data_IF_182244201037
#
_entry.id   IF_182244201037
#
_cell.length_a   1.000
_cell.length_b   1.000
_cell.length_c   1.000
_cell.angle_alpha   90.00
_cell.angle_beta   90.00
_cell.angle_gamma   90.00
#
_symmetry.space_group_name_H-M   'P 1'
#
loop_
_entity.id
_entity.type
_entity.pdbx_description
1 polymer ?
#
# COMPACT_ATOMS: atom_id res chain seq x y z
N UNK A 1 -17.35 -20.45 -2.71
CA UNK A 1 -16.25 -20.58 -2.89
C UNK A 1 -15.54 -20.17 -1.29
N UNK A 2 -15.25 -21.40 -0.60
CA UNK A 2 -14.56 -21.29 0.74
C UNK A 2 -13.10 -21.68 0.47
N UNK A 3 -12.39 -20.66 0.50
CA UNK A 3 -10.65 -20.76 0.50
C UNK A 3 -9.43 -20.21 1.07
N UNK A 4 -8.58 -20.44 1.60
CA UNK A 4 -7.77 -19.13 1.92
C UNK A 4 -6.78 -18.53 1.13
N UNK A 5 -5.71 -17.84 1.76
CA UNK A 5 -5.12 -16.86 1.23
C UNK A 5 -4.47 -17.44 -0.28
N UNK A 6 -3.96 -18.46 -0.33
CA UNK A 6 -3.33 -18.86 -1.42
C UNK A 6 -3.66 -19.16 -2.79
N UNK A 7 -5.44 -19.21 -2.26
CA UNK A 7 -6.10 -19.67 -3.68
C UNK A 7 -6.51 -18.29 -4.19
N UNK A 8 -5.54 -17.67 -4.17
CA UNK A 8 -6.28 -16.02 -4.80
C UNK A 8 -5.45 -15.73 -5.81
N UNK A 9 -4.31 -16.77 -6.36
CA UNK A 9 -3.08 -16.46 -7.42
C UNK A 9 -4.09 -17.72 -8.25
N UNK A 10 -4.66 -17.01 -9.20
CA UNK A 10 -5.28 -16.93 -10.58
C UNK A 10 -6.92 -17.56 -11.03
N UNK A 11 -7.54 -17.75 -9.68
CA UNK A 11 -9.12 -17.83 -9.85
C UNK A 11 -9.85 -16.40 -9.89
N UNK A 12 -10.10 -15.87 -11.31
CA UNK A 12 -11.32 -15.00 -11.54
C UNK A 12 -12.56 -15.34 -11.54
N UNK A 13 -13.51 -15.21 -10.74
CA UNK A 13 -15.25 -15.53 -11.14
C UNK A 13 -15.87 -14.41 -10.73
N UNK A 14 -15.65 -14.31 -12.38
CA UNK A 14 -16.53 -12.74 -12.77
C UNK A 14 -17.81 -12.36 -11.98
N UNK A 15 -18.61 -13.50 -12.02
CA UNK A 15 -19.89 -13.50 -10.99
C UNK A 15 -19.56 -13.58 -9.57
N UNK A 16 -18.63 -13.43 -9.26
CA UNK A 16 -18.43 -12.71 -7.59
C UNK A 16 -18.37 -11.28 -7.49
N UNK A 17 -19.51 -10.84 -6.74
CA UNK A 17 -19.57 -9.30 -6.18
C UNK A 17 -19.65 -9.45 -5.04
N UNK A 18 -19.08 -10.35 -4.48
CA UNK A 18 -18.95 -10.13 -2.73
C UNK A 18 -17.98 -10.96 -2.12
N UNK A 19 -16.87 -10.25 -1.03
CA UNK A 19 -15.97 -11.10 -0.71
C UNK A 19 -16.66 -11.06 0.94
N UNK A 20 -15.68 -12.07 1.69
CA UNK A 20 -15.74 -11.98 3.06
C UNK A 20 -14.39 -12.58 3.42
N UNK A 21 -13.99 -11.48 4.32
CA UNK A 21 -12.56 -12.27 4.59
C UNK A 21 -12.31 -11.70 6.11
N UNK A 22 -11.65 -13.65 6.36
CA UNK A 22 -12.08 -13.82 7.79
C UNK A 22 -10.82 -13.29 8.54
N UNK A 23 -10.79 -12.84 9.72
CA UNK A 23 -9.46 -12.27 10.50
C UNK A 23 -8.58 -11.43 10.07
N UNK A 24 -9.40 -10.50 9.13
CA UNK A 24 -8.80 -9.33 7.97
C UNK A 24 -7.43 -8.75 8.96
N UNK A 25 -7.76 -8.99 10.05
CA UNK A 25 -6.58 -8.39 11.21
C UNK A 25 -5.08 -8.81 10.72
N UNK A 26 -5.17 -9.95 10.56
CA UNK A 26 -3.81 -10.73 10.24
C UNK A 26 -3.15 -10.46 9.13
N UNK A 27 -3.62 -9.71 7.90
CA UNK A 27 -3.83 -9.59 6.54
C UNK A 27 -2.68 -8.06 6.38
N UNK A 28 -2.09 -8.22 5.45
CA UNK A 28 -1.53 -6.70 5.31
C UNK A 28 -2.32 -6.04 4.74
N UNK A 29 -1.91 -4.28 4.08
CA UNK A 29 -2.74 -3.42 3.92
C UNK A 29 -2.58 -4.12 2.28
N UNK A 30 -1.82 -4.17 1.75
CA UNK A 30 -1.81 -4.71 0.25
C UNK A 30 -2.64 -5.69 0.01
N UNK A 31 -2.12 -6.63 1.25
CA UNK A 31 -3.02 -8.08 0.74
C UNK A 31 -5.01 -7.51 0.37
N UNK A 32 -5.09 -7.52 1.70
CA UNK A 32 -6.84 -7.12 1.59
C UNK A 32 -6.98 -6.02 0.44
N UNK A 33 -6.24 -4.87 0.18
CA UNK A 33 -6.42 -4.24 -1.02
C UNK A 33 -6.71 -4.90 -2.41
N UNK A 34 -5.85 -6.38 -2.51
CA UNK A 34 -5.66 -7.41 -3.43
C UNK A 34 -6.84 -8.16 -3.49
N UNK A 35 -6.86 -8.66 -2.27
CA UNK A 35 -8.21 -9.36 -2.16
C UNK A 35 -9.60 -8.32 -2.46
N UNK A 36 -9.98 -6.76 -1.60
CA UNK A 36 -10.77 -6.21 -2.54
C UNK A 36 -11.31 -6.06 -3.86
N UNK A 37 -10.16 -6.11 -4.73
CA UNK A 37 -9.63 -5.56 -6.16
C UNK A 37 -10.43 -7.25 -6.77
N UNK A 38 -10.58 -8.52 -5.76
CA UNK A 38 -11.21 -9.27 -7.19
C UNK A 38 -12.30 -9.42 -7.23
N UNK A 39 -13.52 -8.67 -6.90
CA UNK A 39 -14.80 -8.34 -6.32
C UNK A 39 -15.02 -7.06 -7.36
N UNK A 40 -16.49 -6.86 -7.92
CA UNK A 40 -16.61 -5.24 -8.22
C UNK A 40 -15.76 -5.34 -9.93
N UNK A 41 -16.26 -6.35 -10.73
CA UNK A 41 -15.28 -6.13 -12.19
C UNK A 41 -17.09 -5.72 -13.15
N UNK A 42 -18.06 -5.92 -12.49
CA UNK A 42 -18.93 -5.79 -13.00
C UNK A 42 -19.93 -3.91 -12.66
N UNK A 43 -20.72 -3.78 -13.43
CA UNK A 43 -21.61 -2.59 -13.36
C UNK A 43 -22.15 -2.38 -11.96
N UNK A 44 -22.60 -3.49 -11.20
CA UNK A 44 -23.21 -3.75 -9.98
C UNK A 44 -22.39 -3.42 -9.36
N UNK A 45 -22.89 -2.73 -7.83
CA UNK A 45 -22.37 -2.27 -6.85
C UNK A 45 -21.71 -3.83 -5.82
N UNK A 46 -20.18 -4.05 -5.63
CA UNK A 46 -19.65 -5.15 -4.66
C UNK A 46 -19.55 -4.90 -2.75
N UNK A 47 -19.73 -5.87 -2.66
CA UNK A 47 -19.52 -5.23 -1.23
C UNK A 47 -18.03 -6.25 -0.76
N UNK A 48 -17.44 -5.68 0.17
CA UNK A 48 -16.01 -6.16 1.15
C UNK A 48 -16.14 -6.34 2.44
N UNK A 49 -17.08 -7.95 3.15
CA UNK A 49 -16.81 -7.87 4.47
C UNK A 49 -15.51 -8.03 5.00
N UNK A 50 -14.99 -7.25 6.39
CA UNK A 50 -13.91 -7.76 6.75
C UNK A 50 -14.10 -7.95 8.13
N UNK A 51 -13.86 -9.16 8.43
CA UNK A 51 -14.36 -10.00 9.94
C UNK A 51 -13.14 -9.98 10.65
N UNK A 52 -13.13 -9.36 12.04
CA UNK A 52 -12.44 -9.35 13.28
C UNK A 52 -13.07 -9.77 14.38
N UNK A 53 -11.95 -10.63 15.12
CA UNK A 53 -12.71 -10.79 16.56
C UNK A 53 -13.38 -10.09 17.16
N UNK A 54 -12.84 -8.49 17.73
CA UNK A 54 -13.22 -7.29 18.32
C UNK A 54 -12.44 -6.65 18.18
N UNK A 55 -12.70 -4.99 17.62
CA UNK A 55 -11.78 -3.79 17.75
C UNK A 55 -10.73 -3.79 18.58
N UNK A 56 -11.48 -4.14 19.90
CA UNK A 56 -10.42 -3.63 20.96
C UNK A 56 -9.52 -4.66 21.65
N UNK A 57 -9.47 -6.17 21.21
CA UNK A 57 -8.81 -7.55 21.28
C UNK A 57 -7.37 -7.58 19.76
N UNK A 58 -7.77 -6.60 18.66
CA UNK A 58 -6.66 -6.95 17.62
C UNK A 58 -5.73 -5.87 17.29
N UNK A 59 -4.56 -5.29 17.45
CA UNK A 59 -3.48 -4.64 17.55
C UNK A 59 -3.84 -3.63 17.35
N UNK A 60 -3.60 -2.02 17.74
CA UNK A 60 -3.46 -0.93 17.31
C UNK A 60 -2.85 -0.65 15.59
N UNK A 61 -1.80 -1.49 15.78
CA UNK A 61 -1.53 -1.15 14.13
C UNK A 61 -2.46 -2.07 13.37
N UNK A 62 -3.08 -2.98 13.57
CA UNK A 62 -4.16 -3.59 12.49
C UNK A 62 -4.94 -2.92 12.76
N UNK A 63 -5.84 -2.04 13.55
CA UNK A 63 -7.04 -1.47 13.49
C UNK A 63 -6.71 0.38 12.38
N UNK A 64 -5.71 0.62 12.62
CA UNK A 64 -5.07 1.70 11.63
C UNK A 64 -5.10 1.22 10.06
N UNK A 65 -4.13 0.40 10.33
CA UNK A 65 -4.85 -0.55 8.75
C UNK A 65 -6.14 -0.79 8.12
N UNK A 66 -7.30 -1.41 9.22
CA UNK A 66 -8.25 -1.56 8.47
C UNK A 66 -9.11 -0.73 8.39
N UNK A 67 -8.78 0.73 9.47
CA UNK A 67 -9.35 1.95 8.75
C UNK A 67 -8.84 2.41 7.26
N UNK A 68 -7.65 2.92 7.56
CA UNK A 68 -7.40 2.94 5.98
C UNK A 68 -7.79 2.02 4.82
N UNK A 69 -7.52 1.02 4.97
CA UNK A 69 -8.79 -0.18 3.80
C UNK A 69 -10.02 0.69 3.26
N UNK A 70 -10.58 1.15 4.50
CA UNK A 70 -12.25 1.13 4.66
C UNK A 70 -12.11 2.62 3.80
N UNK A 71 -11.14 3.97 4.33
CA UNK A 71 -10.97 5.05 3.48
C UNK A 71 -10.71 5.18 2.82
N UNK A 72 -9.39 4.94 2.15
CA UNK A 72 -9.42 4.14 0.53
C UNK A 72 -10.22 3.60 -0.25
N UNK A 73 -11.42 3.44 -0.14
CA UNK A 73 -12.14 2.67 -0.86
C UNK A 73 -12.69 3.13 -2.16
N UNK A 74 -12.48 4.25 -2.69
CA UNK A 74 -13.13 5.09 -4.07
C UNK A 74 -11.67 4.46 -5.09
N UNK A 75 -12.40 4.51 -6.13
CA UNK A 75 -11.96 3.98 -7.50
C UNK A 75 -10.49 4.97 -7.63
N UNK A 76 -9.22 4.48 -7.78
CA UNK A 76 -8.20 5.06 -7.77
C UNK A 76 -7.04 5.23 -6.78
N UNK A 77 -7.93 4.89 -5.75
CA UNK A 77 -7.20 5.45 -4.28
C UNK A 77 -5.60 4.27 -3.82
N UNK A 78 -5.55 3.30 -4.95
CA UNK A 78 -4.10 2.06 -5.31
C UNK A 78 -2.84 2.69 -4.62
N UNK A 79 -2.61 4.35 -5.05
CA UNK A 79 -1.42 5.49 -4.97
C UNK A 79 -1.59 5.62 -3.54
N UNK A 80 -2.59 5.83 -2.47
CA UNK A 80 -2.93 6.38 -1.35
C UNK A 80 -2.71 5.72 -0.53
N UNK A 81 -2.78 4.36 -0.99
CA UNK A 81 -2.95 2.96 -0.17
C UNK A 81 -1.73 2.56 -0.29
N UNK A 82 -0.63 2.42 -1.43
CA UNK A 82 0.51 2.25 -1.00
C UNK A 82 1.60 3.10 -0.84
N UNK A 83 1.13 4.99 -0.45
CA UNK A 83 1.94 5.42 0.36
C UNK A 83 1.57 5.11 1.83
N UNK A 84 0.38 5.07 2.40
CA UNK A 84 -0.39 4.50 3.80
C UNK A 84 0.51 3.35 4.24
N UNK A 85 0.67 2.10 3.25
CA UNK A 85 1.53 1.05 3.95
C UNK A 85 2.70 1.78 3.99
N UNK A 86 3.57 2.45 3.35
CA UNK A 86 4.92 2.86 2.89
C UNK A 86 4.78 3.58 4.55
N UNK A 87 3.91 4.42 5.43
CA UNK A 87 3.99 5.14 6.14
C UNK A 87 3.67 4.79 7.26
N UNK A 88 3.42 3.32 7.41
CA UNK A 88 2.93 2.32 8.14
C UNK A 88 4.35 1.89 8.79
N UNK A 89 4.67 1.48 7.77
CA UNK A 89 5.94 0.90 7.38
C UNK A 89 7.58 1.60 8.36
N UNK A 90 7.12 2.72 8.80
CA UNK A 90 8.10 3.55 9.66
C UNK A 90 8.82 4.75 8.50
N UNK A 91 8.91 4.43 6.94
CA UNK A 91 9.03 5.72 6.75
C UNK A 91 8.98 7.43 7.09
N UNK A 92 8.17 7.26 7.97
CA UNK A 92 8.29 9.01 8.77
C UNK A 92 9.37 8.83 9.63
N UNK A 93 10.54 7.61 9.87
CA UNK A 93 11.67 8.52 10.68
C UNK A 93 12.82 8.61 9.68
N UNK A 94 12.48 9.70 8.90
CA UNK A 94 13.94 10.37 8.01
C UNK A 94 14.74 11.05 8.42
N UNK A 95 14.01 11.64 9.89
CA UNK A 95 15.11 12.40 10.84
C UNK A 95 15.37 12.22 12.40
N UNK A 96 14.49 11.03 12.55
CA UNK A 96 15.00 10.53 14.12
C UNK A 96 16.70 9.87 14.19
N UNK A 97 16.62 9.69 15.27
CA UNK A 97 18.79 9.60 15.62
C UNK A 97 18.79 8.15 15.71
N UNK A 98 17.35 7.56 15.66
CA UNK A 98 17.65 5.94 15.97
C UNK A 98 17.14 5.20 14.33
N UNK A 99 18.21 5.16 13.12
CA UNK A 99 18.17 4.31 12.80
C UNK A 99 19.80 4.09 12.10
N UNK A 100 20.51 2.92 12.49
CA UNK A 100 21.18 2.01 12.21
C UNK A 100 20.94 1.26 10.94
N UNK A 101 20.39 2.18 9.56
CA UNK A 101 19.80 1.30 8.57
C UNK A 101 20.81 2.05 7.30
N UNK A 102 21.36 2.85 7.49
CA UNK A 102 21.80 4.21 6.18
C UNK A 102 21.95 3.81 4.73
N UNK A 103 22.01 2.31 4.66
CA UNK A 103 22.90 2.11 3.17
C UNK A 103 21.53 1.98 2.03
N UNK A 104 20.45 1.63 2.04
CA UNK A 104 19.94 1.24 0.90
C UNK A 104 18.52 2.61 1.41
N UNK A 105 18.76 3.61 1.95
CA UNK A 105 17.50 4.58 1.86
C UNK A 105 18.39 5.86 1.18
N UNK A 106 19.54 5.46 0.38
CA UNK A 106 19.82 6.63 -0.28
C UNK A 106 19.41 7.01 -1.86
N UNK A 107 18.35 6.39 -2.40
CA UNK A 107 17.40 5.37 -3.75
C UNK A 107 16.75 7.06 -3.86
N UNK A 108 16.83 7.09 -5.00
CA UNK A 108 15.83 8.30 -5.81
C UNK A 108 16.29 10.15 -5.42
N UNK A 109 16.90 9.76 -3.97
CA UNK A 109 16.78 11.73 -3.42
C UNK A 109 18.20 12.06 -3.77
N UNK A 110 19.55 11.12 -3.31
CA UNK A 110 20.45 11.31 -3.85
C UNK A 110 20.84 11.43 -5.14
N UNK A 111 20.10 10.10 -6.18
CA UNK A 111 20.14 10.58 -7.48
C UNK A 111 19.55 11.33 -8.24
N UNK A 112 18.43 12.26 -7.53
CA UNK A 112 18.44 13.83 -7.88
C UNK A 112 18.77 14.50 -7.40
N UNK A 113 19.40 14.66 -6.29
CA UNK A 113 20.82 15.55 -6.07
C UNK A 113 21.85 15.55 -6.81
N UNK A 114 22.56 14.34 -7.36
CA UNK A 114 23.81 13.86 -8.31
C UNK A 114 23.53 14.03 -9.36
N UNK A 115 22.09 14.10 -10.28
CA UNK A 115 21.71 14.41 -11.16
C UNK A 115 21.83 15.65 -11.56
N UNK A 116 21.25 16.77 -10.58
CA UNK A 116 20.69 17.79 -10.91
C UNK A 116 22.20 18.85 -10.56
N UNK A 117 23.04 18.36 -9.55
CA UNK A 117 24.78 18.89 -9.97
C UNK A 117 25.34 18.99 -11.62
N UNK A 118 24.92 17.37 -11.52
CA UNK A 118 25.27 17.31 -12.99
C UNK A 118 24.67 17.54 -13.87
N UNK A 119 23.72 18.00 -14.33
CA UNK A 119 23.22 19.28 -15.15
C UNK A 119 23.58 20.44 -14.89
N UNK A 120 23.80 21.08 -13.80
CA UNK A 120 24.36 21.96 -13.44
C UNK A 120 25.34 22.63 -13.96
N UNK A 121 26.57 21.81 -13.70
CA UNK A 121 28.19 21.87 -14.27
C UNK A 121 28.10 21.31 -15.64
N UNK A 122 27.26 20.38 -16.33
CA UNK A 122 27.21 20.93 -18.04
C UNK A 122 26.53 22.01 -18.55
N UNK A 123 25.61 22.24 -18.08
CA UNK A 123 25.21 23.77 -18.43
C UNK A 123 25.88 24.88 -18.49
N UNK A 124 26.80 25.26 -17.17
CA UNK A 124 27.58 26.06 -17.27
C UNK A 124 28.82 25.81 -18.00
N UNK A 125 29.36 24.47 -18.31
CA UNK A 125 30.55 24.43 -19.21
C UNK A 125 30.14 24.36 -21.12
N UNK A 126 28.93 24.14 -21.15
CA UNK A 126 28.59 24.29 -22.31
C UNK A 126 27.57 25.27 -22.94
N UNK A 127 27.65 26.28 -22.07
CA UNK A 127 27.12 27.76 -21.83
C UNK A 127 25.94 27.57 -22.44
N UNK A 128 25.38 26.63 -21.72
CA UNK A 128 23.51 26.26 -22.34
C UNK A 128 22.42 27.05 -21.66
N UNK A 129 21.62 27.57 -22.27
CA UNK A 129 20.52 28.88 -21.37
C UNK A 129 20.04 27.72 -21.10
#
# INVERSE_FOLDING_TARGET
LLSTAIVESGIDIPGANTIIINDAHRFGLADLHQLRGRVGRFKVQAYAYLSVPSFEVIPADARKRLQMIEEFSHLGSGFEIAMSDLELRGAGNILGQEQHGFIWMVGFDLYCRLLKKEIEYLRQVFNIK
#
